data_IF_659289909406
#
_entry.id   IF_659289909406
#
_cell.length_a   1.000
_cell.length_b   1.000
_cell.length_c   1.000
_cell.angle_alpha   90.00
_cell.angle_beta   90.00
_cell.angle_gamma   90.00
#
_symmetry.space_group_name_H-M   'P 1'
#
loop_
_entity.id
_entity.type
_entity.pdbx_description
1 polymer ?
#
# COMPACT_ATOMS: atom_id res chain seq x y z
N UNK A 1 -22.77 18.38 -8.93
CA UNK A 1 -21.96 17.81 -8.47
C UNK A 1 -21.62 16.85 -9.32
N UNK A 2 -20.02 17.22 -10.05
CA UNK A 2 -19.49 16.47 -10.72
C UNK A 2 -19.53 15.02 -10.19
N UNK A 3 -19.47 14.02 -11.82
CA UNK A 3 -19.37 12.61 -11.54
C UNK A 3 -18.14 11.71 -11.41
N UNK A 4 -17.02 12.44 -10.79
CA UNK A 4 -15.79 12.00 -10.54
C UNK A 4 -15.50 11.80 -9.00
N UNK A 5 -15.80 11.00 -8.08
CA UNK A 5 -15.66 10.80 -7.00
C UNK A 5 -13.89 9.46 -6.97
N UNK A 6 -13.32 9.46 -7.96
CA UNK A 6 -11.95 8.94 -8.46
C UNK A 6 -11.46 10.04 -7.97
N UNK A 7 -9.92 9.24 -6.86
CA UNK A 7 -8.88 9.76 -7.30
C UNK A 7 -8.20 8.65 -7.86
N UNK A 8 -6.99 9.48 -8.54
CA UNK A 8 -5.67 8.57 -8.70
C UNK A 8 -4.61 9.14 -8.76
N UNK A 9 -3.57 8.56 -8.61
CA UNK A 9 -2.05 8.42 -8.32
C UNK A 9 -1.40 8.65 -9.67
N UNK A 10 -0.69 10.49 -9.36
CA UNK A 10 -0.42 10.73 -10.56
C UNK A 10 1.16 9.87 -10.66
N UNK A 11 2.10 10.52 -9.12
CA UNK A 11 3.42 9.86 -8.93
C UNK A 11 3.32 9.15 -7.32
N UNK A 12 4.22 8.41 -7.94
CA UNK A 12 4.91 7.79 -6.69
C UNK A 12 6.49 7.35 -6.81
N UNK A 13 7.09 8.36 -5.71
CA UNK A 13 8.40 8.13 -5.71
C UNK A 13 9.04 6.93 -4.07
N UNK A 14 10.33 6.37 -4.53
CA UNK A 14 10.67 5.88 -3.12
C UNK A 14 11.67 6.20 -3.01
N UNK A 15 12.61 6.63 -1.68
CA UNK A 15 14.10 6.75 -1.18
C UNK A 15 14.12 5.73 0.10
N UNK A 16 15.18 5.53 0.43
CA UNK A 16 16.28 4.92 1.62
C UNK A 16 16.80 6.23 2.46
N UNK A 17 16.34 5.75 3.74
CA UNK A 17 16.41 6.47 4.42
C UNK A 17 17.26 5.72 5.77
N UNK A 18 18.05 6.51 6.37
CA UNK A 18 18.44 5.81 7.96
C UNK A 18 17.71 4.96 8.29
N UNK A 19 18.21 3.68 8.85
CA UNK A 19 16.64 2.96 9.64
C UNK A 19 15.45 2.75 8.48
N UNK A 20 15.12 2.51 7.35
CA UNK A 20 14.06 2.24 6.92
C UNK A 20 14.16 3.08 5.17
N UNK A 21 12.85 3.33 4.98
CA UNK A 21 12.07 3.81 3.65
C UNK A 21 11.49 5.15 3.88
N UNK A 22 11.48 5.76 2.65
CA UNK A 22 10.22 7.09 2.42
C UNK A 22 9.64 6.71 1.16
N UNK A 23 8.52 6.85 1.51
CA UNK A 23 7.37 6.03 0.11
C UNK A 23 6.61 8.38 -0.03
N UNK A 24 6.81 8.89 -1.29
CA UNK A 24 5.67 10.27 -1.37
C UNK A 24 4.93 9.74 -2.34
N UNK A 25 3.79 10.08 -2.43
CA UNK A 25 2.83 9.66 -3.65
C UNK A 25 2.17 10.95 -3.85
N UNK A 26 1.78 11.05 -4.58
CA UNK A 26 1.24 12.58 -5.60
C UNK A 26 0.32 12.10 -6.06
N UNK A 27 -1.56 12.65 -5.92
CA UNK A 27 -2.68 12.34 -5.94
C UNK A 27 -3.26 13.57 -7.21
N UNK A 28 -3.84 13.53 -8.00
CA UNK A 28 -4.85 14.61 -8.68
C UNK A 28 -5.76 15.29 -7.77
N UNK A 29 -6.66 14.59 -6.69
CA UNK A 29 -7.50 15.41 -5.51
C UNK A 29 -6.88 14.89 -4.50
N UNK A 30 -7.36 15.97 -3.57
CA UNK A 30 -6.92 16.27 -2.16
C UNK A 30 -7.61 14.83 -1.30
N UNK A 31 -6.95 13.70 -0.62
CA UNK A 31 -7.57 12.77 -0.11
C UNK A 31 -6.71 12.38 1.37
N UNK A 32 -7.04 11.40 1.75
CA UNK A 32 -6.08 10.85 3.22
C UNK A 32 -5.94 9.46 2.69
N UNK A 33 -4.43 8.77 2.79
CA UNK A 33 -4.21 7.83 2.41
C UNK A 33 -3.54 7.30 3.55
N UNK A 34 -3.64 5.65 3.61
CA UNK A 34 -3.25 5.02 4.74
C UNK A 34 -1.79 4.27 3.38
N UNK A 35 -0.86 4.08 3.63
CA UNK A 35 -0.03 3.24 3.09
C UNK A 35 0.04 1.36 3.90
N UNK A 36 -0.25 0.29 3.59
CA UNK A 36 -0.36 -0.85 3.97
C UNK A 36 1.12 -1.46 3.19
N UNK A 37 1.82 -1.85 4.11
CA UNK A 37 3.59 -2.39 4.37
C UNK A 37 3.08 -3.20 4.20
N UNK A 38 4.24 -4.35 3.62
CA UNK A 38 4.64 -5.56 4.36
C UNK A 38 6.06 -6.10 3.57
N UNK A 39 7.19 -6.64 4.61
CA UNK A 39 8.21 -7.72 4.24
C UNK A 39 8.01 -8.53 3.05
N UNK A 40 6.72 -9.65 3.41
CA UNK A 40 6.87 -10.34 2.49
C UNK A 40 6.02 -10.44 1.46
N UNK A 41 6.75 -10.97 0.01
CA UNK A 41 6.31 -11.01 -1.40
C UNK A 41 4.19 -11.34 -1.12
N UNK A 42 3.58 -11.11 -2.04
CA UNK A 42 2.29 -11.19 -2.20
C UNK A 42 1.93 -12.46 -2.53
N UNK A 43 1.07 -13.41 -2.72
CA UNK A 43 0.57 -14.35 -2.91
C UNK A 43 1.22 -16.24 -2.63
N UNK A 44 1.95 -15.70 -1.39
CA UNK A 44 2.64 -16.75 -1.31
C UNK A 44 1.71 -18.04 -0.64
N UNK A 45 -0.01 -17.91 -0.15
CA UNK A 45 -0.69 -19.00 -0.40
C UNK A 45 -1.55 -19.51 -1.55
N UNK A 46 -1.30 -18.74 -2.71
CA UNK A 46 -1.66 -18.93 -3.89
C UNK A 46 -0.42 -20.06 -4.60
N UNK A 47 0.72 -19.93 -5.31
CA UNK A 47 1.49 -20.87 -5.12
C UNK A 47 1.02 -22.41 -4.68
N UNK A 48 1.41 -22.33 -2.94
CA UNK A 48 0.69 -23.29 -1.89
C UNK A 48 -0.58 -24.19 -2.22
N UNK A 49 -1.53 -23.47 -2.88
CA UNK A 49 -2.92 -23.84 -3.19
C UNK A 49 -2.61 -24.43 -4.68
N UNK A 50 -1.71 -23.88 -5.36
CA UNK A 50 -1.85 -24.46 -7.47
C UNK A 50 -1.36 -25.68 -6.64
N UNK A 51 0.44 -25.94 -5.96
CA UNK A 51 1.02 -26.58 -5.57
C UNK A 51 0.32 -28.16 -4.88
N UNK A 52 -0.87 -27.90 -4.20
CA UNK A 52 -1.69 -28.98 -3.55
C UNK A 52 -2.84 -28.95 -4.22
N UNK A 53 -3.29 -28.59 -5.58
CA UNK A 53 -3.75 -28.93 -6.47
C UNK A 53 -5.23 -28.48 -5.75
N UNK A 54 -5.77 -27.34 -4.27
CA UNK A 54 -6.74 -26.79 -3.96
C UNK A 54 -7.42 -25.75 -4.87
N UNK A 55 -8.63 -26.30 -5.16
CA UNK A 55 -9.07 -24.55 -5.44
C UNK A 55 -9.77 -23.69 -4.77
N UNK A 56 -8.90 -22.66 -4.70
CA UNK A 56 -9.84 -21.83 -3.80
C UNK A 56 -9.76 -20.58 -4.51
N UNK A 57 -11.12 -19.84 -4.35
CA UNK A 57 -11.92 -18.75 -5.59
C UNK A 57 -11.61 -17.73 -4.34
N UNK A 58 -10.90 -17.37 -3.33
CA UNK A 58 -11.16 -16.80 -2.24
C UNK A 58 -9.68 -15.30 -2.84
N UNK A 59 -9.91 -14.15 -3.06
CA UNK A 59 -9.50 -13.02 -3.82
C UNK A 59 -7.69 -13.24 -2.81
N UNK A 60 -6.98 -13.77 -4.03
CA UNK A 60 -5.54 -13.83 -3.48
C UNK A 60 -4.63 -12.99 -2.93
N UNK A 61 -5.56 -12.03 -2.84
CA UNK A 61 -5.25 -10.28 -2.04
C UNK A 61 -5.12 -10.23 -0.84
N UNK A 62 -5.65 -10.95 -0.27
CA UNK A 62 -5.63 -10.49 1.27
C UNK A 62 -5.65 -12.58 1.98
N UNK A 63 -4.54 -13.12 1.21
CA UNK A 63 -3.42 -14.16 1.67
C UNK A 63 -2.20 -13.25 2.69
N UNK A 64 -2.77 -12.68 3.47
CA UNK A 64 -2.03 -11.42 4.17
C UNK A 64 -1.09 -11.75 5.41
N UNK A 65 -0.32 -11.74 5.98
CA UNK A 65 0.42 -12.30 7.40
C UNK A 65 0.53 -10.96 8.36
N UNK A 66 1.28 -10.85 9.28
CA UNK A 66 1.85 -9.41 9.95
C UNK A 66 1.75 -8.22 8.82
N UNK A 67 0.77 -7.04 9.07
CA UNK A 67 0.56 -5.99 8.28
C UNK A 67 1.21 -4.58 9.17
N UNK A 68 2.33 -3.93 8.37
CA UNK A 68 1.99 -2.75 9.31
C UNK A 68 1.29 -1.59 8.44
N UNK A 69 0.65 -0.70 9.07
CA UNK A 69 -0.23 0.25 8.34
C UNK A 69 1.08 1.67 9.13
N UNK A 70 1.03 2.14 7.76
CA UNK A 70 1.95 3.36 7.97
C UNK A 70 1.06 5.10 7.43
N UNK A 71 0.66 5.35 8.30
CA UNK A 71 -0.55 6.53 8.23
C UNK A 71 0.71 7.82 7.51
N UNK A 72 0.07 8.52 6.96
CA UNK A 72 0.54 10.01 6.61
C UNK A 72 0.77 10.97 7.31
N UNK A 73 2.37 11.70 7.19
CA UNK A 73 2.78 12.50 7.81
C UNK A 73 1.79 13.66 8.18
N UNK A 74 1.26 14.17 6.66
CA UNK A 74 0.60 15.30 6.40
C UNK A 74 -1.10 14.95 7.26
N UNK A 75 -1.71 16.36 7.95
CA UNK A 75 -2.49 16.20 8.37
C UNK A 75 -4.02 16.42 7.53
N UNK A 76 -5.04 15.72 7.59
CA UNK A 76 -6.14 15.52 6.95
C UNK A 76 -6.06 15.28 5.58
N UNK A 77 -6.66 15.59 4.39
CA UNK A 77 -6.42 15.64 2.56
C UNK A 77 -6.16 16.15 2.20
N UNK A 78 -4.78 15.59 1.83
CA UNK A 78 -3.66 15.98 0.84
C UNK A 78 -3.33 16.03 -0.59
N UNK A 79 -2.97 16.35 -1.35
CA UNK A 79 -2.66 15.94 -2.79
C UNK A 79 -1.07 15.61 -2.34
N UNK A 80 -0.39 15.44 -1.49
CA UNK A 80 0.91 14.71 -1.49
C UNK A 80 0.75 14.09 -0.27
N UNK A 81 1.24 12.96 -0.62
CA UNK A 81 1.59 11.61 0.80
C UNK A 81 2.59 11.31 1.02
N UNK A 82 2.95 11.75 2.32
CA UNK A 82 4.61 11.21 2.97
C UNK A 82 4.32 10.22 3.83
N UNK A 83 4.95 8.80 3.73
CA UNK A 83 4.80 7.98 4.43
C UNK A 83 6.59 7.48 4.60
N UNK A 84 7.17 7.30 6.23
CA UNK A 84 8.00 7.08 6.50
C UNK A 84 7.87 5.62 7.78
N UNK A 85 8.68 4.78 7.03
CA UNK A 85 8.96 3.81 7.93
C UNK A 85 10.49 3.70 8.62
N UNK A 86 10.43 3.04 9.70
CA UNK A 86 12.02 3.26 10.28
C UNK A 86 11.72 2.15 11.75
N UNK A 87 12.58 1.42 11.38
CA UNK A 87 12.60 0.51 12.28
C UNK A 87 13.06 -0.80 11.60
N UNK A 88 13.15 -1.34 10.71
CA UNK A 88 13.90 -2.28 9.43
C UNK A 88 14.28 -3.48 10.25
#
# INVERSE_FOLDING_TARGET
>A
MSPFNRWYILWIGQALIEGGWEIRVMTDVAVHLQLLWRKDPPWKHKKVVIDRGIAMWEDARFCMGKRFIVYQEEAGDTRNHTFIWTGW
#
